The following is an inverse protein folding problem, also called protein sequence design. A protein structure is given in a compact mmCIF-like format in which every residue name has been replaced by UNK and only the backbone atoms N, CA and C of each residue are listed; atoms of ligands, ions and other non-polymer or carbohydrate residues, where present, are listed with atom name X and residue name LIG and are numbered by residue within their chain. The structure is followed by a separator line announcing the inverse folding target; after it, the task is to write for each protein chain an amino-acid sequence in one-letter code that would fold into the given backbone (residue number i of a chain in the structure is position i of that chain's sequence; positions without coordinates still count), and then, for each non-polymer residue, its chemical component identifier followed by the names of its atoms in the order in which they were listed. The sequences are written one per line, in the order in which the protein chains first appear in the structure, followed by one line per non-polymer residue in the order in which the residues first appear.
data_IF_726979229915
#
_entry.id   IF_726979229915
#
_cell.length_a   1.000
_cell.length_b   1.000
_cell.length_c   1.000
_cell.angle_alpha   90.00
_cell.angle_beta   90.00
_cell.angle_gamma   90.00
#
_symmetry.space_group_name_H-M   'P 1'
#
loop_
_entity.id
_entity.type
_entity.pdbx_description
1 polymer ?
#
# COMPACT_ATOMS: atom_id res chain seq x y z
N UNK A 1 -49.19 16.29 -7.68
CA UNK A 1 -48.06 15.64 -7.03
C UNK A 1 -47.48 14.56 -7.82
N UNK A 2 -46.21 14.74 -8.49
CA UNK A 2 -45.32 14.01 -9.16
C UNK A 2 -44.51 12.77 -8.24
N UNK A 3 -45.74 11.25 -8.35
CA UNK A 3 -44.63 10.53 -7.45
C UNK A 3 -43.29 10.56 -8.24
N UNK A 4 -42.86 11.01 -6.50
CA UNK A 4 -41.13 10.85 -6.52
C UNK A 4 -40.95 8.72 -6.79
N UNK A 5 -40.24 8.83 -7.97
CA UNK A 5 -39.66 7.40 -8.24
C UNK A 5 -38.29 7.71 -7.33
N UNK A 6 -37.92 5.64 -6.71
CA UNK A 6 -37.13 5.58 -6.07
C UNK A 6 -36.61 4.83 -6.98
N UNK A 7 -35.18 4.28 -6.99
CA UNK A 7 -34.22 3.64 -7.53
C UNK A 7 -33.47 2.98 -6.27
N UNK A 8 -32.54 1.74 -6.93
CA UNK A 8 -31.41 1.48 -5.69
C UNK A 8 -30.51 1.02 -6.70
N UNK A 9 -30.07 1.97 -5.06
CA UNK A 9 -28.06 1.95 -5.97
C UNK A 9 -27.50 0.94 -5.45
N UNK A 10 -26.52 0.40 -6.18
CA UNK A 10 -25.56 -0.80 -4.90
C UNK A 10 -24.60 0.30 -3.92
N UNK A 11 -24.16 0.27 -2.77
CA UNK A 11 -23.35 0.84 -1.74
C UNK A 11 -22.00 0.03 -2.35
N UNK A 12 -21.90 -1.00 -3.11
CA UNK A 12 -20.65 -1.36 -3.39
C UNK A 12 -20.04 -1.05 -4.76
N UNK A 13 -20.76 -1.39 -5.80
CA UNK A 13 -20.25 -1.13 -6.97
C UNK A 13 -21.30 -0.23 -8.25
N UNK A 14 -22.12 0.76 -7.33
CA UNK A 14 -22.90 1.90 -8.03
C UNK A 14 -23.72 1.31 -8.86
N UNK A 15 -24.40 -0.16 -9.29
CA UNK A 15 -24.83 -0.18 -9.99
C UNK A 15 -26.44 0.21 -9.51
N UNK A 16 -26.89 0.83 -10.51
CA UNK A 16 -28.74 1.14 -10.48
C UNK A 16 -29.72 0.18 -10.65
N UNK A 17 -30.89 -0.23 -9.94
CA UNK A 17 -31.48 -0.89 -10.50
C UNK A 17 -33.23 -0.49 -10.02
N UNK A 18 -34.02 -0.10 -11.13
CA UNK A 18 -35.48 0.25 -10.14
C UNK A 18 -36.32 -0.39 -9.84
N UNK A 19 -35.60 -1.61 -9.22
CA UNK A 19 -35.98 -2.47 -8.07
C UNK A 19 -35.00 -2.63 -7.06
N UNK A 20 -35.76 -2.86 -5.55
CA UNK A 20 -34.38 -3.91 -4.84
C UNK A 20 -34.42 -5.07 -5.21
N UNK A 21 -33.14 -5.64 -5.16
CA UNK A 21 -32.36 -7.03 -5.54
C UNK A 21 -32.03 -7.48 -3.93
N UNK A 22 -32.00 -8.44 -3.55
CA UNK A 22 -31.59 -8.80 -2.66
C UNK A 22 -29.97 -9.17 -2.79
N UNK A 23 -29.60 -9.59 -4.23
CA UNK A 23 -28.15 -9.58 -4.80
C UNK A 23 -27.73 -8.53 -6.11
N UNK A 24 -27.03 -7.65 -5.77
CA UNK A 24 -26.77 -6.72 -6.82
C UNK A 24 -26.15 -7.90 -8.38
N UNK A 25 -26.36 -7.50 -9.20
CA UNK A 25 -26.06 -8.50 -10.39
C UNK A 25 -24.81 -7.88 -10.98
N UNK A 26 -24.28 -7.09 -10.26
CA UNK A 26 -23.09 -6.47 -11.20
C UNK A 26 -21.88 -6.71 -9.82
N UNK A 27 -22.07 -6.83 -8.94
CA UNK A 27 -21.22 -7.45 -7.83
C UNK A 27 -21.22 -8.38 -7.12
N UNK A 28 -22.26 -8.91 -7.04
CA UNK A 28 -22.55 -10.40 -7.12
C UNK A 28 -22.80 -10.43 -4.87
N UNK A 29 -23.20 -9.25 -4.40
CA UNK A 29 -23.15 -9.14 -2.87
C UNK A 29 -24.56 -8.90 -2.71
N UNK A 30 -24.66 -9.46 -1.75
CA UNK A 30 -26.12 -9.55 -1.00
C UNK A 30 -26.20 -8.14 0.20
N UNK A 31 -27.42 -7.79 -0.21
CA UNK A 31 -28.01 -6.71 0.58
C UNK A 31 -27.30 -5.06 0.72
N UNK A 32 -26.79 -5.12 -0.78
CA UNK A 32 -25.38 -3.29 -0.71
C UNK A 32 -26.78 -2.90 -1.42
N UNK A 33 -28.34 -2.87 -2.08
CA UNK A 33 -29.10 -2.16 -2.57
C UNK A 33 -29.58 -1.35 -1.80
N UNK A 34 -29.41 0.07 -1.86
CA UNK A 34 -29.86 1.49 -1.00
C UNK A 34 -31.04 1.90 -1.86
N UNK A 35 -32.25 2.12 -1.30
CA UNK A 35 -33.24 2.93 -2.06
C UNK A 35 -32.78 4.57 -1.71
N UNK A 36 -32.63 5.51 -2.62
CA UNK A 36 -32.32 6.69 -3.36
C UNK A 36 -33.36 7.11 -4.49
N UNK A 37 -33.88 8.46 -4.12
CA UNK A 37 -35.16 9.52 -4.20
C UNK A 37 -34.72 9.55 -5.91
N UNK A 38 -35.22 9.50 -6.86
CA UNK A 38 -35.23 10.00 -8.28
C UNK A 38 -35.83 11.16 -8.32
N UNK A 39 -34.41 12.50 -8.19
CA UNK A 39 -35.32 13.21 -8.58
C UNK A 39 -35.67 13.71 -10.04
N UNK A 40 -36.60 14.26 -10.96
CA UNK A 40 -36.44 14.64 -12.08
C UNK A 40 -35.40 15.64 -12.01
N UNK A 41 -34.20 15.23 -13.06
CA UNK A 41 -33.26 16.27 -13.72
C UNK A 41 -33.83 17.28 -14.34
N UNK A 42 -33.53 18.85 -13.74
CA UNK A 42 -34.03 19.92 -14.03
C UNK A 42 -33.16 19.86 -15.84
N UNK A 43 -33.68 20.58 -16.85
CA UNK A 43 -33.67 20.14 -18.09
C UNK A 43 -31.60 21.10 -18.45
N UNK A 44 -31.10 19.66 -18.23
CA UNK A 44 -29.30 20.71 -18.23
C UNK A 44 -29.83 21.39 -19.51
N UNK A 45 -29.14 23.32 -19.48
CA UNK A 45 -28.86 23.36 -20.66
C UNK A 45 -27.95 22.75 -21.69
N UNK A 46 -28.18 22.03 -22.25
CA UNK A 46 -27.30 21.65 -23.89
C UNK A 46 -26.06 22.93 -23.94
N UNK A 47 -25.43 23.06 -23.11
CA UNK A 47 -23.93 23.85 -24.34
C UNK A 47 -23.62 22.38 -24.36
N UNK A 48 -23.75 22.40 -25.95
CA UNK A 48 -22.93 21.28 -26.86
C UNK A 48 -21.68 22.11 -27.02
N UNK A 49 -20.64 22.63 -26.28
CA UNK A 49 -19.42 23.01 -26.73
C UNK A 49 -19.12 21.95 -27.68
N UNK A 50 -19.70 21.58 -28.77
CA UNK A 50 -19.06 20.75 -30.07
C UNK A 50 -17.56 21.25 -30.50
N UNK A 51 -16.26 21.22 -29.68
CA UNK A 51 -14.94 21.06 -29.84
C UNK A 51 -14.93 19.96 -30.83
N UNK A 52 -14.98 20.01 -31.95
CA UNK A 52 -14.49 19.32 -33.11
C UNK A 52 -13.68 18.58 -32.97
N UNK A 53 -13.65 17.38 -32.15
CA UNK A 53 -12.56 16.37 -31.96
C UNK A 53 -12.24 15.57 -33.31
N UNK A 54 -11.34 16.05 -34.07
CA UNK A 54 -10.87 15.41 -35.20
C UNK A 54 -10.15 14.72 -35.04
N UNK A 55 -10.27 12.79 -35.53
CA UNK A 55 -9.35 12.02 -35.21
C UNK A 55 -7.99 12.13 -36.45
N UNK A 56 -7.06 12.36 -35.30
CA UNK A 56 -5.82 12.48 -35.88
C UNK A 56 -5.03 11.18 -35.55
N UNK A 57 -4.43 11.39 -36.59
CA UNK A 57 -3.05 9.87 -37.71
C UNK A 57 -2.72 9.91 -35.82
N UNK A 58 -1.80 8.51 -35.77
CA UNK A 58 -0.80 8.52 -34.64
C UNK A 58 0.63 9.31 -34.54
N UNK A 59 0.62 9.63 -35.69
CA UNK A 59 2.24 10.12 -36.40
C UNK A 59 2.14 11.77 -36.33
N UNK A 60 0.87 12.08 -36.01
CA UNK A 60 0.56 13.34 -36.18
C UNK A 60 0.26 14.09 -34.52
N UNK A 61 0.42 12.83 -33.86
CA UNK A 61 -0.04 13.29 -32.23
C UNK A 61 1.59 13.61 -31.76
N UNK A 62 1.46 14.66 -31.45
CA UNK A 62 3.20 15.43 -30.73
C UNK A 62 3.28 14.30 -29.69
N UNK A 63 3.94 14.42 -29.12
CA UNK A 63 4.43 13.42 -27.71
C UNK A 63 5.21 14.45 -27.08
N UNK A 64 4.50 15.20 -26.05
CA UNK A 64 4.40 16.25 -24.90
C UNK A 64 5.02 15.02 -23.89
N UNK A 65 6.59 15.38 -24.24
CA UNK A 65 7.00 14.37 -22.33
C UNK A 65 6.44 15.15 -21.12
N UNK A 66 5.46 14.61 -20.75
CA UNK A 66 4.93 14.98 -19.57
C UNK A 66 6.02 15.85 -18.73
N UNK A 67 5.34 16.66 -18.06
CA UNK A 67 6.67 17.68 -17.34
C UNK A 67 6.65 17.09 -15.90
N UNK A 68 7.18 16.91 -15.39
CA UNK A 68 7.55 15.88 -13.79
C UNK A 68 7.70 17.43 -12.61
N UNK A 69 6.88 17.42 -12.08
CA UNK A 69 7.43 18.47 -10.62
C UNK A 69 7.35 17.45 -9.50
N UNK A 70 8.03 17.85 -8.80
CA UNK A 70 8.74 17.15 -7.66
C UNK A 70 7.50 17.52 -6.43
N UNK A 71 7.43 16.57 -5.85
CA UNK A 71 6.61 16.45 -4.59
C UNK A 71 7.39 17.19 -3.68
N UNK A 72 8.83 17.94 -3.52
CA UNK A 72 9.53 17.26 -2.20
C UNK A 72 10.00 15.96 -1.23
N UNK A 73 9.53 15.47 -1.81
CA UNK A 73 9.28 13.87 -1.00
C UNK A 73 10.22 12.96 -1.85
N UNK A 74 11.34 12.39 -2.16
CA UNK A 74 12.12 11.71 -2.81
C UNK A 74 10.97 10.66 -3.00
N UNK A 75 10.71 9.62 -2.19
CA UNK A 75 9.83 8.60 -2.01
C UNK A 75 8.69 8.71 -2.68
N UNK A 76 8.11 9.90 -2.50
CA UNK A 76 6.72 9.80 -2.86
C UNK A 76 7.05 10.14 -4.65
N UNK A 77 7.65 11.09 -4.95
CA UNK A 77 8.54 10.89 -6.75
C UNK A 77 7.98 9.60 -7.01
N UNK A 78 9.19 8.86 -6.48
CA UNK A 78 9.42 7.51 -6.82
C UNK A 78 8.21 6.77 -7.45
N UNK A 79 7.53 6.66 -6.03
CA UNK A 79 5.99 6.21 -5.89
C UNK A 79 5.35 6.61 -7.40
N UNK A 80 5.42 8.00 -7.58
CA UNK A 80 4.51 8.48 -8.65
C UNK A 80 4.94 7.87 -10.10
N UNK A 81 6.27 7.48 -9.96
CA UNK A 81 7.08 6.96 -11.19
C UNK A 81 8.05 8.24 -11.82
N UNK A 82 8.49 9.14 -10.81
CA UNK A 82 9.58 10.19 -11.14
C UNK A 82 8.59 11.72 -11.26
N UNK A 83 8.00 11.55 -9.81
CA UNK A 83 7.30 13.25 -10.12
C UNK A 83 6.04 13.72 -10.12
N UNK A 84 4.97 14.64 -9.94
CA UNK A 84 3.99 14.89 -9.90
C UNK A 84 3.86 15.51 -11.72
N UNK A 85 2.71 14.58 -12.08
CA UNK A 85 2.33 15.37 -13.45
C UNK A 85 1.35 16.09 -13.66
N UNK A 86 1.45 17.16 -14.03
CA UNK A 86 0.37 18.17 -14.23
C UNK A 86 -0.73 17.86 -15.09
N UNK A 87 -2.05 18.42 -14.69
CA UNK A 87 -3.27 18.35 -15.00
C UNK A 87 -3.56 16.45 -14.83
N UNK A 88 -2.78 15.86 -13.62
CA UNK A 88 -3.22 14.16 -13.02
C UNK A 88 -4.26 14.55 -11.80
N UNK A 89 -4.80 13.44 -11.65
CA UNK A 89 -5.96 13.33 -10.84
C UNK A 89 -5.36 12.10 -9.68
N UNK A 90 -4.44 12.31 -8.80
CA UNK A 90 -4.07 11.66 -7.63
C UNK A 90 -5.29 11.29 -6.91
N UNK A 91 -5.70 9.52 -6.35
CA UNK A 91 -6.21 9.48 -4.96
C UNK A 91 -4.73 9.02 -4.16
N UNK A 92 -4.86 9.44 -2.76
CA UNK A 92 -4.30 8.47 -1.82
C UNK A 92 -4.75 8.03 -0.65
N UNK A 93 -5.53 6.80 -0.06
CA UNK A 93 -6.19 6.05 0.10
C UNK A 93 -4.80 5.52 1.36
N UNK A 94 -5.96 4.82 2.08
CA UNK A 94 -5.09 4.31 3.66
C UNK A 94 -6.06 4.43 4.85
N UNK A 95 -5.47 3.88 5.92
CA UNK A 95 -6.59 4.01 7.31
C UNK A 95 -6.60 5.26 7.57
N UNK A 96 -7.93 5.73 8.53
CA UNK A 96 -7.69 6.91 9.17
C UNK A 96 -6.21 7.21 10.17
N UNK A 97 -5.87 8.26 10.00
CA UNK A 97 -4.75 8.60 10.90
C UNK A 97 -3.24 8.00 10.85
N UNK A 98 -3.04 7.65 9.47
CA UNK A 98 -1.86 7.03 9.28
C UNK A 98 -0.85 7.73 8.48
N UNK A 99 -1.80 8.82 7.94
CA UNK A 99 -0.57 10.24 7.80
C UNK A 99 -1.05 10.93 6.34
N UNK A 100 -2.14 10.17 5.89
CA UNK A 100 -2.28 11.32 4.59
C UNK A 100 -2.29 12.26 4.25
N UNK A 101 -3.15 12.87 5.63
CA UNK A 101 -3.16 14.46 5.45
C UNK A 101 -1.72 15.11 5.63
N UNK A 102 -0.91 14.81 6.67
CA UNK A 102 0.53 15.15 6.80
C UNK A 102 1.39 15.29 5.26
N UNK A 103 1.14 14.28 4.96
CA UNK A 103 2.02 14.17 3.24
C UNK A 103 1.52 14.84 2.40
N UNK A 104 0.15 15.39 2.03
CA UNK A 104 -0.34 16.24 1.54
C UNK A 104 -0.21 17.39 1.87
N UNK A 105 -0.13 18.15 3.19
CA UNK A 105 0.02 18.85 3.59
C UNK A 105 1.71 19.69 3.62
N UNK A 106 2.44 18.75 3.22
CA UNK A 106 4.35 18.74 3.30
C UNK A 106 4.39 19.08 1.79
N UNK A 107 3.56 18.34 0.66
CA UNK A 107 3.67 18.22 -0.91
C UNK A 107 3.29 19.38 -0.96
N UNK A 108 2.17 20.41 -0.23
CA UNK A 108 0.95 21.49 -0.85
C UNK A 108 1.95 22.45 -0.83
N UNK A 109 2.86 22.30 0.55
CA UNK A 109 3.73 23.74 1.21
C UNK A 109 4.81 23.36 0.17
N UNK A 110 5.41 23.01 0.40
CA UNK A 110 6.49 22.70 -1.18
C UNK A 110 6.10 23.30 -2.46
N UNK A 111 4.59 22.35 -2.83
CA UNK A 111 4.49 23.47 -4.38
C UNK A 111 4.33 24.58 -4.17
N UNK A 112 3.38 25.09 -2.90
CA UNK A 112 3.80 26.41 -3.04
C UNK A 112 4.59 27.61 -2.56
N UNK A 113 5.81 27.06 -2.98
CA UNK A 113 6.94 27.59 -2.94
C UNK A 113 7.56 28.40 -4.39
N UNK A 114 6.90 27.73 -5.63
CA UNK A 114 6.77 28.01 -6.77
C UNK A 114 5.35 28.47 -7.30
N UNK A 115 4.22 27.92 -7.08
CA UNK A 115 3.02 27.40 -7.38
C UNK A 115 1.89 28.08 -6.71
N UNK A 116 0.92 28.37 -7.50
CA UNK A 116 -0.78 28.82 -6.57
C UNK A 116 -1.23 27.50 -6.04
N UNK A 117 -1.32 27.09 -4.91
CA UNK A 117 -1.79 25.65 -4.56
C UNK A 117 -3.04 25.92 -3.55
N UNK A 118 -3.95 25.16 -3.72
CA UNK A 118 -5.18 25.57 -2.69
C UNK A 118 -5.10 24.53 -2.01
N UNK A 119 -5.28 24.41 -0.66
CA UNK A 119 -6.11 23.46 0.15
C UNK A 119 -7.33 23.25 0.41
N UNK A 120 -8.43 22.71 -0.33
CA UNK A 120 -9.39 22.45 0.12
C UNK A 120 -10.32 20.92 1.18
N UNK A 121 -9.96 22.20 2.10
CA UNK A 121 -10.42 21.22 3.40
C UNK A 121 -12.42 20.87 3.71
N UNK A 122 -12.22 20.06 3.40
CA UNK A 122 -13.94 19.26 3.89
C UNK A 122 -14.01 18.28 5.22
N UNK A 123 -13.18 18.28 5.89
CA UNK A 123 -13.31 17.53 7.21
C UNK A 123 -12.50 18.37 8.29
N UNK A 124 -11.78 19.27 8.31
CA UNK A 124 -11.07 20.24 8.85
C UNK A 124 -11.22 21.77 8.96
N UNK A 125 -10.90 22.71 9.96
CA UNK A 125 -11.38 23.73 9.92
C UNK A 125 -10.15 24.34 9.37
N UNK A 126 -10.03 25.37 8.52
CA UNK A 126 -8.89 26.05 8.42
C UNK A 126 -7.97 26.51 9.39
N UNK A 127 -8.22 26.67 10.54
CA UNK A 127 -7.31 26.65 12.08
C UNK A 127 -6.64 25.20 12.02
N UNK A 128 -7.55 24.32 12.34
CA UNK A 128 -6.51 22.94 12.14
C UNK A 128 -5.82 22.43 11.26
N UNK A 129 -5.99 22.71 10.11
CA UNK A 129 -4.90 22.77 8.63
C UNK A 129 -3.64 23.78 9.27
N UNK A 130 -3.99 25.24 9.58
CA UNK A 130 -2.96 26.16 10.04
C UNK A 130 -2.01 25.31 11.05
N UNK A 131 -2.55 25.01 11.96
CA UNK A 131 -2.05 24.42 13.34
C UNK A 131 -1.44 23.22 12.97
N UNK A 132 -1.32 22.23 12.17
CA UNK A 132 -0.67 21.21 11.10
C UNK A 132 0.50 21.94 10.64
N UNK A 133 0.30 23.03 9.83
CA UNK A 133 1.08 23.71 9.25
C UNK A 133 2.55 24.07 9.90
N UNK A 134 1.83 25.05 10.79
CA UNK A 134 3.20 25.88 11.84
C UNK A 134 3.77 24.50 12.71
N UNK A 135 3.08 23.45 13.28
CA UNK A 135 3.96 21.92 14.10
C UNK A 135 5.00 21.41 12.91
N UNK A 136 4.89 21.48 11.87
CA UNK A 136 5.69 20.91 10.45
C UNK A 136 6.47 21.97 10.06
N UNK A 137 6.55 23.54 10.80
CA UNK A 137 6.93 24.41 10.07
C UNK A 137 7.07 24.82 8.68
N UNK A 138 5.82 24.96 8.42
CA UNK A 138 5.15 25.29 7.06
C UNK A 138 4.72 26.52 6.74
N UNK A 139 5.20 27.35 6.13
CA UNK A 139 4.59 28.82 5.71
C UNK A 139 4.52 28.99 4.30
N UNK A 140 3.82 29.38 4.06
CA UNK A 140 3.86 29.76 2.44
C UNK A 140 2.42 30.68 2.07
N UNK A 141 2.41 32.00 1.77
CA UNK A 141 1.71 32.93 0.67
C UNK A 141 0.50 31.70 0.06
N UNK A 142 1.54 31.49 -1.06
CA UNK A 142 1.06 30.84 -1.84
C UNK A 142 0.26 29.48 -1.72
N UNK A 143 0.01 29.37 -0.39
CA UNK A 143 -0.88 28.10 0.26
C UNK A 143 -1.79 28.33 0.66
N UNK A 144 -3.17 28.91 -0.20
CA UNK A 144 -4.80 28.83 0.19
C UNK A 144 -5.18 27.79 0.59
N UNK A 145 -6.24 27.84 1.87
CA UNK A 145 -6.81 27.13 2.83
C UNK A 145 -8.08 27.52 2.29
N UNK A 146 -9.05 27.09 2.18
CA UNK A 146 -10.80 26.80 1.89
C UNK A 146 -11.32 25.95 2.97
N UNK A 147 -12.14 26.28 3.66
CA UNK A 147 -13.20 25.43 4.12
C UNK A 147 -14.44 25.09 3.65
N UNK A 148 -14.95 23.83 3.11
CA UNK A 148 -16.16 24.05 1.99
C UNK A 148 -16.03 22.52 1.50
N UNK A 149 -17.02 22.21 1.66
CA UNK A 149 -17.97 21.10 0.92
C UNK A 149 -18.55 20.61 -0.22
N UNK A 150 -19.41 22.00 -0.87
CA UNK A 150 -19.76 22.31 -1.98
C UNK A 150 -18.69 22.75 -3.17
N UNK A 151 -18.68 22.18 -3.97
CA UNK A 151 -18.10 22.16 -4.82
C UNK A 151 -18.61 23.44 -6.24
N UNK A 152 -19.44 23.83 -5.90
CA UNK A 152 -20.16 25.08 -7.00
C UNK A 152 -19.44 26.06 -6.10
N UNK A 153 -19.42 25.72 -5.11
CA UNK A 153 -18.93 27.26 -4.31
C UNK A 153 -17.35 27.11 -3.89
N UNK A 154 -16.66 26.20 -4.33
CA UNK A 154 -15.29 26.19 -4.21
C UNK A 154 -14.46 26.13 -5.76
N UNK A 155 -15.38 26.32 -6.84
CA UNK A 155 -14.87 26.48 -8.27
C UNK A 155 -14.37 27.49 -8.77
N UNK A 156 -14.68 28.67 -8.19
CA UNK A 156 -13.77 29.80 -8.40
C UNK A 156 -12.46 29.53 -7.74
N UNK A 157 -12.10 29.24 -6.95
CA UNK A 157 -10.64 29.16 -6.16
C UNK A 157 -10.34 27.71 -6.63
N UNK A 158 -10.71 26.55 -6.85
CA UNK A 158 -10.10 25.46 -8.00
C UNK A 158 -9.64 26.14 -9.14
N UNK A 159 -10.09 27.34 -9.60
CA UNK A 159 -9.76 27.64 -11.08
C UNK A 159 -8.83 28.65 -11.03
N UNK A 160 -8.37 29.29 -9.89
CA UNK A 160 -7.30 30.20 -9.69
C UNK A 160 -5.43 29.50 -9.00
N UNK A 161 -5.82 27.80 -8.90
CA UNK A 161 -5.06 27.02 -8.61
C UNK A 161 -4.29 26.27 -9.31
N UNK A 162 -3.10 26.01 -9.44
CA UNK A 162 -2.35 25.25 -10.26
C UNK A 162 -2.48 23.64 -9.51
N UNK A 163 -2.78 23.47 -8.53
CA UNK A 163 -2.58 22.44 -7.52
C UNK A 163 -3.66 22.53 -6.28
N UNK A 164 -4.18 21.27 -6.22
CA UNK A 164 -5.96 21.42 -5.03
C UNK A 164 -5.23 19.93 -4.78
N UNK A 165 -5.27 19.88 -3.23
CA UNK A 165 -5.40 18.99 -2.20
C UNK A 165 -7.02 18.84 -1.91
N UNK A 166 -7.66 18.01 -1.95
CA UNK A 166 -8.93 17.71 -1.60
C UNK A 166 -9.02 16.94 -0.38
N UNK A 167 -9.54 17.20 0.42
CA UNK A 167 -9.17 16.42 2.18
C UNK A 167 -10.58 16.58 2.80
N UNK A 168 -11.28 15.43 2.62
CA UNK A 168 -11.19 14.44 2.02
C UNK A 168 -12.77 14.28 0.64
N UNK A 169 -12.37 13.31 -0.31
CA UNK A 169 -13.37 13.07 -1.43
C UNK A 169 -14.46 12.79 -0.89
N UNK A 170 -14.90 12.14 0.25
CA UNK A 170 -16.06 11.60 0.91
C UNK A 170 -16.81 12.87 1.81
N UNK A 171 -16.01 13.55 1.82
CA UNK A 171 -16.45 15.04 2.44
C UNK A 171 -17.25 16.25 1.64
N UNK A 172 -17.11 15.60 0.36
CA UNK A 172 -17.37 17.26 -0.73
C UNK A 172 -18.42 16.34 -1.51
N UNK A 173 -19.66 17.35 -2.01
CA UNK A 173 -20.23 17.02 -2.83
C UNK A 173 -20.83 18.00 -3.82
N UNK A 174 -21.85 17.97 -4.54
CA UNK A 174 -22.54 18.88 -6.00
C UNK A 174 -23.61 18.45 -6.00
N UNK A 175 -24.07 20.42 -5.67
CA UNK A 175 -25.68 20.29 -5.79
C UNK A 175 -26.64 19.32 -7.52
N UNK A 176 -25.38 18.89 -8.17
CA UNK A 176 -26.05 18.12 -9.52
C UNK A 176 -27.15 16.61 -8.97
N UNK A 177 -26.76 15.97 -8.09
CA UNK A 177 -27.01 15.06 -6.94
C UNK A 177 -27.85 15.68 -5.82
N UNK A 178 -28.99 15.00 -5.54
CA UNK A 178 -29.88 15.25 -4.11
C UNK A 178 -29.51 14.08 -3.65
N UNK A 179 -28.26 13.23 -3.20
CA UNK A 179 -28.03 12.25 -2.29
C UNK A 179 -26.90 12.77 -1.08
N UNK A 180 -26.97 11.87 -0.25
CA UNK A 180 -25.93 12.57 0.93
C UNK A 180 -24.25 12.52 0.77
N UNK A 181 -23.90 13.65 0.95
CA UNK A 181 -22.15 13.72 1.06
C UNK A 181 -21.75 12.46 0.90
N UNK A 182 -20.36 11.49 0.56
CA UNK A 182 -20.17 10.80 1.11
C UNK A 182 -20.70 9.35 0.61
N UNK A 183 -22.49 9.48 -0.34
CA UNK A 183 -22.57 8.58 -1.17
C UNK A 183 -21.54 8.07 -2.34
N UNK A 184 -21.86 6.90 -2.70
CA UNK A 184 -21.61 6.18 -4.10
C UNK A 184 -21.49 6.85 -5.56
N UNK A 185 -22.67 7.55 -5.15
CA UNK A 185 -23.29 8.77 -6.33
C UNK A 185 -22.54 9.96 -6.09
N UNK A 186 -22.32 10.84 -5.52
CA UNK A 186 -21.36 12.22 -4.86
C UNK A 186 -20.58 11.89 -5.18
N UNK A 187 -19.74 11.12 -4.54
CA UNK A 187 -17.85 10.85 -4.31
C UNK A 187 -17.55 10.66 -5.84
N UNK A 188 -18.50 9.57 -6.83
CA UNK A 188 -17.99 9.12 -8.64
C UNK A 188 -18.69 10.72 -9.08
N UNK A 189 -19.78 11.22 -8.91
CA UNK A 189 -19.58 12.94 -9.76
C UNK A 189 -18.85 14.17 -9.49
N UNK A 190 -18.58 14.09 -8.18
CA UNK A 190 -17.65 15.22 -7.71
C UNK A 190 -15.88 14.45 -8.40
N UNK A 191 -15.84 12.96 -8.03
CA UNK A 191 -14.72 13.04 -8.84
C UNK A 191 -14.45 13.01 -10.28
N UNK A 192 -15.58 12.76 -10.70
CA UNK A 192 -15.87 12.55 -12.89
C UNK A 192 -15.18 14.56 -12.85
N UNK A 193 -16.08 15.47 -12.33
CA UNK A 193 -16.52 17.00 -12.37
C UNK A 193 -14.79 17.59 -12.21
N UNK A 194 -13.63 16.64 -11.24
CA UNK A 194 -12.69 17.27 -10.78
C UNK A 194 -11.81 16.19 -12.20
N UNK A 195 -11.63 15.45 -12.44
CA UNK A 195 -11.50 14.60 -13.55
C UNK A 195 -11.09 15.53 -15.07
N UNK A 196 -13.20 16.20 -15.33
CA UNK A 196 -13.01 17.12 -16.44
C UNK A 196 -11.96 18.51 -16.24
N UNK A 197 -12.17 18.99 -14.89
CA UNK A 197 -11.43 20.31 -14.59
C UNK A 197 -10.10 19.98 -14.73
N UNK A 198 -9.58 18.87 -13.96
CA UNK A 198 -8.13 18.66 -14.76
C UNK A 198 -7.65 18.35 -16.44
N UNK A 199 -8.39 17.62 -16.73
CA UNK A 199 -7.88 17.63 -18.13
C UNK A 199 -7.85 18.61 -18.85
N UNK A 200 -9.30 19.73 -19.19
CA UNK A 200 -9.28 21.30 -19.54
C UNK A 200 -8.31 22.26 -19.28
N UNK A 201 -8.19 22.01 -17.49
CA UNK A 201 -7.65 23.25 -17.27
C UNK A 201 -6.02 23.05 -17.02
N UNK A 202 -5.36 22.06 -17.35
CA UNK A 202 -3.97 20.89 -16.73
C UNK A 202 -4.18 21.31 -15.21
N UNK A 203 -4.70 21.51 -14.34
CA UNK A 203 -4.96 21.71 -13.09
C UNK A 203 -4.76 20.62 -12.22
N UNK A 204 -3.32 19.83 -11.43
CA UNK A 204 -3.34 19.00 -10.58
C UNK A 204 -4.15 18.93 -9.72
N UNK A 205 -4.83 17.55 -9.13
CA UNK A 205 -5.57 17.04 -8.13
C UNK A 205 -4.83 15.83 -7.21
N UNK A 206 -4.90 16.32 -5.93
CA UNK A 206 -4.44 15.32 -4.76
C UNK A 206 -6.31 14.86 -3.93
N UNK A 207 -6.73 14.09 -4.06
CA UNK A 207 -7.43 13.62 -3.37
C UNK A 207 -7.23 12.45 -2.38
N UNK A 208 -7.87 13.16 -1.11
CA UNK A 208 -7.49 12.46 0.24
C UNK A 208 -8.52 11.24 0.35
N UNK A 209 -8.33 9.86 0.29
CA UNK A 209 -9.79 8.92 0.52
C UNK A 209 -9.28 7.71 1.96
N UNK A 210 -10.57 8.01 2.56
CA UNK A 210 -10.67 6.77 3.45
C UNK A 210 -10.99 5.39 2.84
N UNK A 211 -10.37 4.41 3.58
CA UNK A 211 -10.93 2.78 3.40
C UNK A 211 -11.58 2.74 4.33
N UNK A 212 -12.29 1.57 4.32
CA UNK A 212 -12.80 0.41 5.02
C UNK A 212 -12.19 -0.28 6.08
N UNK A 213 -12.49 -1.06 7.31
CA UNK A 213 -12.23 -1.86 7.76
C UNK A 213 -11.73 -3.06 7.31
N UNK A 214 -11.89 -2.95 6.04
CA UNK A 214 -12.39 -4.79 4.98
C UNK A 214 -11.04 -4.20 3.88
N UNK A 215 -10.15 -2.76 3.87
CA UNK A 215 -9.10 -2.53 2.93
C UNK A 215 -10.00 -1.87 1.79
N UNK A 216 -11.45 -1.64 1.32
CA UNK A 216 -11.80 -1.12 0.00
C UNK A 216 -11.66 -0.16 0.48
N UNK A 217 -11.70 0.96 -0.55
CA UNK A 217 -12.14 2.06 -0.41
C UNK A 217 -13.55 2.32 0.04
N UNK A 218 -13.78 3.30 0.91
CA UNK A 218 -15.43 3.60 1.24
C UNK A 218 -16.05 4.56 -0.01
N UNK A 219 -16.51 3.59 -1.27
CA UNK A 219 -16.97 4.13 -2.18
C UNK A 219 -15.82 3.52 -3.25
N UNK A 220 -16.51 2.82 -4.23
CA UNK A 220 -16.12 1.44 -5.10
C UNK A 220 -14.97 1.95 -5.46
N UNK A 221 -14.18 0.62 -6.43
CA UNK A 221 -13.61 0.49 -7.29
C UNK A 221 -14.14 1.26 -8.25
N UNK A 222 -14.66 2.48 -8.98
CA UNK A 222 -15.33 3.24 -9.54
C UNK A 222 -14.26 4.27 -9.64
N UNK A 223 -13.78 4.78 -8.42
CA UNK A 223 -12.91 5.80 -8.22
C UNK A 223 -11.55 5.85 -8.90
N UNK A 224 -11.15 4.21 -8.77
CA UNK A 224 -9.82 3.63 -9.57
C UNK A 224 -10.02 4.17 -10.91
N UNK A 225 -11.19 3.46 -11.41
CA UNK A 225 -11.28 4.12 -12.74
C UNK A 225 -10.97 5.20 -13.23
N UNK A 226 -11.55 6.07 -12.91
CA UNK A 226 -11.34 7.64 -12.85
C UNK A 226 -9.93 8.23 -12.50
N UNK A 227 -9.61 8.07 -11.90
CA UNK A 227 -8.25 8.27 -11.29
C UNK A 227 -6.78 8.07 -12.02
N UNK A 228 -5.86 8.89 -12.52
CA UNK A 228 -4.55 8.45 -13.29
C UNK A 228 -3.38 7.73 -12.15
N UNK A 229 -3.32 8.38 -10.88
CA UNK A 229 -3.01 7.32 -10.09
C UNK A 229 -3.65 7.17 -8.58
N UNK A 230 -3.35 5.95 -8.34
CA UNK A 230 -4.03 5.82 -6.91
C UNK A 230 -3.04 4.93 -5.90
N UNK A 231 -2.74 5.41 -4.73
CA UNK A 231 -1.38 5.20 -3.61
C UNK A 231 -2.56 4.98 -2.86
N UNK A 232 -1.83 3.67 -1.76
CA UNK A 232 -1.85 3.32 -0.41
C UNK A 232 -1.16 3.03 0.48
N UNK A 233 -1.27 3.97 1.40
CA UNK A 233 -0.61 3.92 2.33
C UNK A 233 -1.12 2.50 3.38
N UNK A 234 0.09 1.89 3.72
CA UNK A 234 0.02 0.31 4.36
C UNK A 234 0.85 1.11 5.72
N UNK A 235 0.17 0.07 6.75
CA UNK A 235 1.34 0.29 8.40
C UNK A 235 -0.02 0.19 9.27
N UNK A 236 0.45 -0.14 10.25
CA UNK A 236 -0.44 -0.11 11.77
C UNK A 236 0.09 1.57 11.99
N UNK A 237 -1.03 2.17 12.94
CA UNK A 237 -1.22 3.58 13.36
C UNK A 237 -0.04 3.49 14.43
N UNK A 238 0.56 2.46 15.23
CA UNK A 238 1.42 2.05 15.62
C UNK A 238 2.71 2.04 15.48
N UNK A 239 2.98 1.84 14.39
CA UNK A 239 4.37 1.58 13.64
C UNK A 239 5.19 2.55 13.32
N UNK A 240 6.22 3.24 13.45
CA UNK A 240 7.15 4.11 12.88
C UNK A 240 6.87 4.27 11.58
N UNK A 241 7.11 3.17 10.58
CA UNK A 241 7.44 3.07 9.34
C UNK A 241 5.86 2.71 8.88
N UNK A 242 5.38 3.23 7.36
CA UNK A 242 4.68 3.63 7.10
C UNK A 242 5.16 2.73 5.37
N UNK A 243 4.45 2.35 4.07
CA UNK A 243 4.82 1.83 3.29
C UNK A 243 3.94 2.72 2.21
N UNK A 244 3.97 3.35 0.90
CA UNK A 244 3.23 3.86 0.42
C UNK A 244 3.06 2.90 -0.93
N UNK A 245 2.20 2.33 -1.64
CA UNK A 245 2.42 1.88 -2.35
C UNK A 245 1.10 2.09 -3.70
N UNK A 246 1.54 2.23 -5.39
CA UNK A 246 0.64 2.73 -6.32
C UNK A 246 -0.08 1.41 -6.77
N UNK A 247 -1.39 1.33 -6.70
CA UNK A 247 -1.98 0.50 -7.07
C UNK A 247 -2.92 0.34 -8.53
N UNK A 248 -2.81 1.93 -8.53
CA UNK A 248 -2.39 2.50 -9.82
C UNK A 248 -1.78 3.82 -10.13
N UNK A 249 -1.26 3.47 -11.64
CA UNK A 249 -0.10 4.28 -12.29
C UNK A 249 0.04 4.49 -13.50
N UNK A 250 -1.10 5.40 -13.94
CA UNK A 250 -0.80 5.62 -15.73
C UNK A 250 0.14 6.25 -16.56
N UNK A 251 1.37 6.85 -15.53
CA UNK A 251 2.39 7.50 -15.80
C UNK A 251 3.64 6.61 -15.23
N UNK A 252 3.30 6.22 -14.30
CA UNK A 252 4.65 4.94 -14.03
C UNK A 252 4.72 3.47 -13.49
N UNK A 253 5.21 2.68 -13.24
CA UNK A 253 5.31 1.43 -12.60
C UNK A 253 4.50 1.45 -11.27
N UNK A 254 3.52 0.37 -11.34
CA UNK A 254 2.53 -0.12 -9.92
C UNK A 254 3.78 -0.48 -9.18
N UNK A 255 4.40 -1.15 -9.51
CA UNK A 255 5.75 -2.02 -8.37
C UNK A 255 6.66 -1.00 -7.51
N UNK A 256 6.68 0.06 -8.13
CA UNK A 256 7.11 1.13 -7.39
C UNK A 256 6.33 1.37 -5.41
N UNK A 257 7.75 1.09 -4.53
CA UNK A 257 6.73 1.62 -3.34
C UNK A 257 7.60 2.62 -2.96
N UNK A 258 7.48 3.81 -2.13
CA UNK A 258 8.08 4.60 -1.12
C UNK A 258 7.81 3.84 0.68
N UNK A 259 9.11 4.06 0.99
CA UNK A 259 8.98 3.65 2.31
C UNK A 259 9.19 5.08 3.42
N UNK A 260 8.29 4.97 4.07
CA UNK A 260 8.56 6.52 5.28
C UNK A 260 8.62 6.67 6.60
N UNK A 261 8.45 7.17 7.12
CA UNK A 261 8.71 7.55 8.69
C UNK A 261 7.95 8.67 9.41
N UNK A 262 7.21 8.23 10.05
CA UNK A 262 6.44 9.47 11.28
C UNK A 262 7.61 10.16 12.15
N UNK A 263 7.84 11.22 12.24
CA UNK A 263 8.43 12.01 12.94
C UNK A 263 7.70 13.07 13.80
N UNK A 264 7.94 13.37 14.42
CA UNK A 264 7.64 14.90 14.85
C UNK A 264 7.17 16.40 14.09
N UNK A 265 8.80 15.96 13.27
CA UNK A 265 8.72 17.07 11.90
C UNK A 265 7.72 16.51 10.90
N UNK A 266 6.72 15.50 10.98
CA UNK A 266 6.00 15.13 9.94
C UNK A 266 6.67 13.65 9.28
N UNK A 267 6.09 13.70 7.75
CA UNK A 267 6.70 12.70 7.16
C UNK A 267 7.93 12.81 6.65
N UNK A 268 8.54 11.90 6.60
CA UNK A 268 10.19 11.79 5.93
C UNK A 268 10.41 10.27 5.09
N UNK A 269 10.53 10.56 3.79
CA UNK A 269 10.81 9.58 3.03
C UNK A 269 12.26 8.65 3.16
N UNK A 270 11.97 7.21 3.77
CA UNK A 270 13.48 7.08 4.05
C UNK A 270 14.13 6.25 2.73
N UNK A 271 15.10 6.54 2.46
CA UNK A 271 16.17 6.30 1.23
C UNK A 271 17.39 4.46 1.49
N UNK A 272 16.99 4.50 2.89
CA UNK A 272 18.17 3.69 3.38
C UNK A 272 16.88 2.94 4.50
N UNK A 273 16.10 1.91 3.81
CA UNK A 273 15.31 1.45 4.29
C UNK A 273 15.77 -0.55 4.38
N UNK A 274 16.78 -0.81 3.44
CA UNK A 274 17.23 -2.34 3.69
C UNK A 274 17.77 -2.96 4.62
N UNK A 275 17.97 -2.12 5.72
CA UNK A 275 18.14 -2.43 7.47
C UNK A 275 17.61 -2.21 8.53
N UNK A 276 16.18 -1.41 7.64
CA UNK A 276 15.24 -0.48 9.26
C UNK A 276 14.97 -2.06 9.78
N UNK A 277 14.20 -3.08 9.56
CA UNK A 277 13.69 -4.15 10.18
C UNK A 277 14.16 -5.36 10.45
N UNK A 278 15.36 -4.90 10.68
CA UNK A 278 16.89 -5.79 11.39
C UNK A 278 16.96 -5.12 12.61
N UNK A 279 17.25 -6.12 13.53
CA UNK A 279 17.45 -5.96 14.94
C UNK A 279 18.92 -6.17 15.22
N UNK A 280 19.14 -4.75 16.17
CA UNK A 280 21.08 -4.85 16.65
C UNK A 280 21.60 -6.25 17.20
N UNK A 281 20.28 -6.75 17.70
CA UNK A 281 20.47 -8.17 18.81
C UNK A 281 20.61 -9.45 17.67
N UNK A 282 20.14 -9.22 16.64
CA UNK A 282 19.91 -10.28 15.75
C UNK A 282 21.51 -11.27 15.63
N UNK A 283 21.53 -12.72 16.22
CA UNK A 283 22.09 -13.60 16.60
C UNK A 283 22.45 -14.33 17.48
N UNK A 284 21.96 -13.44 18.85
CA UNK A 284 22.23 -13.38 20.13
C UNK A 284 21.09 -14.45 20.67
N UNK A 285 20.03 -14.59 20.23
CA UNK A 285 18.60 -14.95 21.01
C UNK A 285 18.12 -16.00 19.67
N UNK A 286 17.59 -17.28 20.17
CA UNK A 286 17.14 -18.26 19.35
C UNK A 286 15.34 -17.98 18.79
N UNK A 287 15.56 -18.47 17.71
CA UNK A 287 13.69 -18.31 17.33
C UNK A 287 14.13 -17.00 16.41
N UNK A 288 15.11 -16.21 15.99
CA UNK A 288 14.80 -15.41 14.97
C UNK A 288 16.04 -15.86 13.28
N UNK A 289 15.45 -15.16 12.15
CA UNK A 289 15.88 -15.47 11.37
C UNK A 289 16.07 -14.14 10.16
N UNK A 290 16.20 -14.03 9.21
CA UNK A 290 16.03 -12.86 8.28
C UNK A 290 15.52 -13.18 7.00
N UNK A 291 14.89 -12.82 6.40
CA UNK A 291 14.72 -13.05 4.81
C UNK A 291 14.74 -12.04 3.82
N UNK A 292 15.01 -12.40 2.47
CA UNK A 292 14.86 -11.18 1.34
C UNK A 292 13.81 -11.19 1.16
N UNK A 293 12.75 -10.19 1.57
CA UNK A 293 11.40 -10.04 1.01
C UNK A 293 11.25 -9.21 -0.32
N UNK A 294 10.61 -9.25 -1.60
CA UNK A 294 10.22 -8.45 -2.45
C UNK A 294 8.61 -7.19 -2.20
N UNK A 295 8.97 -6.59 -1.86
CA UNK A 295 7.88 -5.51 -1.56
C UNK A 295 8.33 -4.63 -3.28
N UNK A 296 6.70 -4.80 -3.83
CA UNK A 296 7.12 -4.33 -5.32
C UNK A 296 8.45 -4.22 -5.82
N UNK A 297 9.10 -3.17 -6.51
CA UNK A 297 10.64 -3.55 -6.78
C UNK A 297 11.25 -3.80 -6.25
N UNK A 298 11.53 -3.04 -4.40
CA UNK A 298 12.04 -3.25 -3.93
C UNK A 298 12.71 -4.50 -3.10
N UNK A 299 13.81 -4.69 -2.61
CA UNK A 299 13.92 -5.99 -1.71
C UNK A 299 14.50 -5.45 -0.41
N UNK A 300 13.45 -6.09 0.67
CA UNK A 300 13.99 -5.31 1.80
C UNK A 300 14.45 -6.73 2.92
N UNK A 301 15.31 -6.85 3.60
CA UNK A 301 15.92 -7.67 4.52
C UNK A 301 15.17 -7.41 5.69
N UNK A 302 14.12 -8.37 5.82
CA UNK A 302 12.78 -8.13 7.06
C UNK A 302 13.33 -9.83 8.13
N UNK A 303 13.40 -9.50 9.57
CA UNK A 303 14.06 -10.23 10.73
C UNK A 303 12.50 -11.15 10.83
N UNK A 304 12.11 -12.20 11.04
CA UNK A 304 11.11 -12.59 11.70
C UNK A 304 11.42 -13.45 12.85
N UNK A 305 10.90 -12.51 14.13
CA UNK A 305 10.81 -13.60 15.49
C UNK A 305 10.13 -14.78 15.46
N UNK A 306 10.44 -15.47 16.22
CA UNK A 306 9.49 -17.03 17.34
C UNK A 306 9.85 -16.92 18.34
N UNK A 307 8.46 -17.05 18.79
CA UNK A 307 8.12 -17.01 21.06
C UNK A 307 7.84 -17.97 20.91
N UNK A 308 8.56 -19.61 21.35
CA UNK A 308 7.54 -20.32 21.50
C UNK A 308 7.43 -21.06 23.22
N UNK A 309 6.15 -21.71 23.55
CA UNK A 309 6.47 -21.78 24.86
C UNK A 309 5.73 -23.01 25.44
N UNK A 310 5.75 -24.01 26.56
CA UNK A 310 4.46 -24.98 25.99
C UNK A 310 3.31 -25.00 26.47
N UNK A 311 2.46 -25.37 25.81
CA UNK A 311 1.04 -25.08 26.42
C UNK A 311 0.83 -25.50 27.59
N UNK A 312 0.33 -24.40 28.18
CA UNK A 312 -0.45 -24.31 29.96
C UNK A 312 -1.84 -25.29 29.71
N UNK A 313 -2.74 -24.98 28.82
CA UNK A 313 -3.95 -25.72 28.96
C UNK A 313 -4.83 -25.88 27.57
N UNK A 314 -5.26 -27.09 27.36
CA UNK A 314 -6.22 -27.68 26.31
C UNK A 314 -4.84 -27.65 24.57
N UNK A 315 -5.49 -26.96 23.40
CA UNK A 315 -5.34 -26.32 22.78
C UNK A 315 -4.25 -24.82 22.63
N UNK A 316 -3.03 -25.95 21.70
CA UNK A 316 -1.84 -24.53 21.07
C UNK A 316 -2.45 -23.26 20.22
N UNK A 317 -2.10 -22.70 21.43
CA UNK A 317 -2.13 -21.35 20.48
C UNK A 317 -0.86 -20.70 19.30
N UNK A 318 -1.52 -20.45 18.37
CA UNK A 318 -0.79 -20.04 17.47
C UNK A 318 -1.71 -18.46 16.84
N UNK A 319 -0.58 -17.70 16.69
CA UNK A 319 -0.90 -15.93 16.22
C UNK A 319 0.61 -15.91 15.63
N UNK A 320 0.15 -15.06 14.32
CA UNK A 320 1.16 -14.58 13.37
C UNK A 320 1.09 -12.96 13.28
N UNK A 321 2.00 -12.43 13.51
CA UNK A 321 1.87 -11.10 13.59
C UNK A 321 2.79 -10.62 11.81
N UNK A 322 2.42 -10.17 10.64
CA UNK A 322 3.26 -9.83 9.58
C UNK A 322 3.10 -11.53 8.23
N UNK A 323 2.90 -12.66 8.96
CA UNK A 323 2.22 -13.94 8.00
C UNK A 323 0.81 -14.12 7.97
N UNK A 324 0.46 -14.88 7.21
CA UNK A 324 -0.28 -15.35 7.38
C UNK A 324 -0.72 -16.60 8.09
N UNK A 325 -1.64 -16.58 8.89
CA UNK A 325 -1.84 -17.66 9.94
C UNK A 325 -2.11 -19.00 9.14
N UNK A 326 -2.79 -18.96 8.69
CA UNK A 326 -3.33 -20.64 8.03
C UNK A 326 -2.00 -20.64 7.42
N UNK A 327 -1.05 -19.71 6.73
CA UNK A 327 0.25 -20.10 6.54
C UNK A 327 1.51 -20.98 7.33
N UNK A 328 1.56 -20.22 8.21
CA UNK A 328 2.04 -20.46 9.68
C UNK A 328 1.27 -21.90 10.10
N UNK A 329 0.63 -22.10 9.98
CA UNK A 329 -0.38 -23.72 10.71
C UNK A 329 -0.10 -24.49 9.39
N UNK A 330 0.42 -24.30 8.02
CA UNK A 330 0.80 -25.44 7.08
C UNK A 330 2.05 -25.54 7.39
N UNK A 331 3.26 -24.28 7.98
CA UNK A 331 4.43 -24.62 7.85
C UNK A 331 4.93 -25.59 9.20
N UNK A 332 3.99 -25.54 10.07
CA UNK A 332 4.35 -26.15 11.78
C UNK A 332 3.81 -27.53 11.76
N UNK A 333 2.92 -28.06 10.28
CA UNK A 333 2.66 -28.97 10.22
C UNK A 333 3.67 -30.01 9.32
N UNK A 334 4.26 -29.10 8.21
CA UNK A 334 5.27 -29.88 7.71
C UNK A 334 6.53 -29.72 8.38
N UNK A 335 6.96 -29.07 9.09
CA UNK A 335 8.29 -29.09 10.44
C UNK A 335 7.94 -30.34 10.94
N UNK A 336 6.86 -30.65 11.94
CA UNK A 336 6.62 -31.69 12.46
C UNK A 336 6.70 -33.45 11.78
N UNK A 337 5.97 -32.96 10.36
CA UNK A 337 6.07 -34.75 10.08
C UNK A 337 7.16 -34.80 9.00
N UNK A 338 8.02 -33.72 8.66
CA UNK A 338 8.45 -33.79 7.89
C UNK A 338 10.45 -33.58 8.41
N UNK A 339 10.51 -33.10 9.57
CA UNK A 339 11.74 -32.56 9.96
C UNK A 339 11.65 -33.07 11.23
N UNK A 340 10.58 -34.19 12.08
CA UNK A 340 10.73 -34.67 13.70
C UNK A 340 10.60 -33.39 14.82
N UNK A 341 10.31 -32.07 14.63
CA UNK A 341 9.85 -30.85 15.81
C UNK A 341 8.91 -31.70 16.13
N UNK A 342 9.21 -31.38 17.29
CA UNK A 342 8.04 -31.22 18.50
C UNK A 342 7.06 -29.85 18.90
N UNK A 343 6.67 -29.33 18.19
CA UNK A 343 5.71 -28.07 17.86
C UNK A 343 4.09 -28.05 18.34
N UNK A 344 3.70 -29.63 18.27
CA UNK A 344 1.81 -29.88 18.48
C UNK A 344 1.66 -29.32 19.74
N UNK A 345 2.54 -29.67 20.79
CA UNK A 345 2.02 -28.65 21.92
C UNK A 345 2.55 -27.57 22.47
N UNK A 346 3.43 -26.87 21.58
CA UNK A 346 3.80 -25.91 22.08
C UNK A 346 2.59 -24.46 21.21
N UNK A 347 2.67 -23.19 22.46
CA UNK A 347 2.30 -22.37 22.03
C UNK A 347 3.25 -21.77 21.07
N UNK A 348 2.62 -20.85 19.77
CA UNK A 348 3.82 -20.45 18.92
C UNK A 348 2.88 -19.12 18.92
N UNK A 349 3.80 -17.95 18.95
CA UNK A 349 3.97 -16.64 18.61
C UNK A 349 4.85 -16.15 17.51
N UNK A 350 4.47 -15.68 16.14
CA UNK A 350 5.39 -15.18 14.92
C UNK A 350 5.07 -13.26 14.87
N UNK A 351 6.49 -12.83 14.86
CA UNK A 351 6.45 -12.11 14.53
C UNK A 351 7.52 -11.30 13.37
N UNK A 352 6.72 -10.83 11.82
CA UNK A 352 7.69 -10.12 11.17
C UNK A 352 8.10 -8.76 12.11
N UNK A 353 8.93 -8.34 12.26
CA UNK A 353 9.85 -6.79 12.70
C UNK A 353 9.34 -5.75 11.97
N UNK A 354 8.84 -4.67 12.24
CA UNK A 354 8.20 -3.45 11.45
C UNK A 354 7.10 -3.37 10.90
N UNK A 355 5.98 -4.12 11.36
CA UNK A 355 4.94 -4.71 10.97
C UNK A 355 4.44 -5.07 9.20
N UNK A 356 5.60 -5.25 8.61
CA UNK A 356 5.46 -5.52 7.22
C UNK A 356 4.65 -7.11 7.23
N UNK A 357 3.69 -7.01 6.04
CA UNK A 357 2.83 -8.12 6.10
C UNK A 357 4.16 -8.67 4.66
N UNK A 358 4.67 -10.02 5.11
CA UNK A 358 4.86 -10.77 4.11
C UNK A 358 4.08 -11.72 3.28
N UNK A 359 3.45 -11.38 2.17
CA UNK A 359 2.43 -12.12 1.31
C UNK A 359 3.22 -13.21 0.35
N UNK A 360 4.11 -12.44 -0.06
CA UNK A 360 5.08 -13.60 -0.65
C UNK A 360 5.17 -15.43 -0.40
N UNK A 361 5.44 -16.40 -0.73
CA UNK A 361 5.46 -17.59 -0.16
C UNK A 361 7.12 -17.69 -0.09
N UNK A 362 7.90 -17.19 -0.58
CA UNK A 362 9.56 -16.97 -0.41
C UNK A 362 10.17 -16.61 0.84
N UNK A 363 9.12 -16.26 1.76
CA UNK A 363 9.41 -16.14 3.27
C UNK A 363 9.44 -17.45 4.17
N UNK A 364 8.59 -18.57 3.26
CA UNK A 364 8.42 -19.55 3.94
C UNK A 364 9.67 -20.27 5.03
N UNK A 365 10.67 -20.30 4.33
CA UNK A 365 11.79 -21.27 4.60
C UNK A 365 12.52 -20.61 5.48
N UNK A 366 12.29 -19.02 5.71
CA UNK A 366 12.86 -18.45 6.95
C UNK A 366 11.84 -18.63 8.19
N UNK A 367 10.41 -18.87 8.02
CA UNK A 367 9.56 -18.89 9.11
C UNK A 367 9.86 -20.26 9.51
N UNK A 368 10.38 -21.34 8.58
CA UNK A 368 10.58 -22.22 9.34
C UNK A 368 12.12 -22.78 10.08
N UNK A 369 12.89 -22.01 9.19
CA UNK A 369 14.54 -21.31 10.09
C UNK A 369 14.17 -20.85 11.70
N UNK A 370 13.39 -19.96 11.50
CA UNK A 370 13.13 -19.15 13.14
C UNK A 370 12.50 -20.40 13.78
N UNK A 371 11.45 -21.24 13.21
CA UNK A 371 10.75 -22.08 14.42
C UNK A 371 11.35 -23.13 14.50
N UNK A 372 12.84 -23.85 13.46
CA UNK A 372 13.69 -24.66 13.91
C UNK A 372 14.55 -24.49 15.02
N UNK A 373 15.18 -23.01 15.19
CA UNK A 373 16.06 -22.22 15.50
C UNK A 373 15.30 -22.24 17.22
N UNK A 374 13.96 -21.94 17.29
CA UNK A 374 12.99 -21.46 18.53
C UNK A 374 13.23 -23.08 19.01
N UNK A 375 12.95 -24.42 18.39
CA UNK A 375 12.65 -25.37 19.25
C UNK A 375 14.12 -25.80 19.47
N UNK A 376 14.96 -25.69 19.25
CA UNK A 376 16.46 -25.84 19.24
C UNK A 376 16.98 -25.66 20.27
N UNK A 377 16.79 -23.86 20.29
CA UNK A 377 17.00 -23.11 21.50
C UNK A 377 18.60 -22.58 20.89
N UNK A 378 18.75 -23.01 19.49
CA UNK A 378 20.00 -22.02 19.26
C UNK A 378 19.90 -21.57 18.03
N UNK A 379 20.50 -19.87 18.39
CA UNK A 379 20.41 -18.73 17.47
C UNK A 379 20.66 -19.58 15.79
N UNK A 380 20.59 -18.84 14.82
CA UNK A 380 21.00 -18.74 13.77
C UNK A 380 22.22 -17.23 13.66
N UNK A 381 23.12 -17.85 13.15
CA UNK A 381 23.97 -16.67 12.89
C UNK A 381 23.52 -15.38 12.00
N UNK A 382 24.29 -14.40 12.67
CA UNK A 382 23.05 -13.10 12.35
C UNK A 382 23.72 -12.16 10.92
N UNK A 383 25.25 -13.39 10.34
CA UNK A 383 25.62 -12.91 8.76
C UNK A 383 24.43 -14.10 8.23
N UNK A 384 23.61 -14.70 8.47
CA UNK A 384 22.85 -15.78 7.27
C UNK A 384 21.48 -14.90 6.97
N UNK A 385 20.85 -14.81 5.79
CA UNK A 385 19.81 -15.16 5.50
C UNK A 385 19.10 -16.39 4.58
N UNK A 386 17.34 -16.37 4.70
CA UNK A 386 17.30 -17.58 4.28
C UNK A 386 15.68 -17.32 3.39
N UNK A 387 15.92 -17.76 2.12
CA UNK A 387 14.58 -17.76 1.86
C UNK A 387 14.17 -18.76 0.76
N UNK A 388 12.74 -19.10 0.49
CA UNK A 388 12.58 -20.26 -0.49
C UNK A 388 11.10 -20.40 0.00
N UNK A 389 10.30 -21.13 -1.18
CA UNK A 389 8.95 -21.19 -0.76
C UNK A 389 8.71 -22.93 -0.47
N UNK A 390 8.10 -23.21 0.36
CA UNK A 390 7.90 -24.60 1.46
C UNK A 390 6.70 -25.41 0.63
N UNK A 391 6.99 -26.23 0.32
CA UNK A 391 5.59 -27.43 -0.06
C UNK A 391 5.00 -28.21 1.10
N UNK A 392 3.94 -28.95 0.81
CA UNK A 392 3.87 -29.93 1.44
C UNK A 392 4.29 -31.27 1.98
N UNK A 393 5.42 -31.27 0.96
CA UNK A 393 6.35 -32.41 1.31
C UNK A 393 7.46 -32.33 1.81
N UNK A 394 7.82 -30.75 1.75
CA UNK A 394 8.86 -30.73 2.77
C UNK A 394 10.02 -30.29 1.72
N UNK A 395 9.58 -30.13 0.24
CA UNK A 395 10.06 -29.74 -0.63
C UNK A 395 10.83 -28.16 -0.41
N UNK A 396 11.72 -27.75 -1.32
CA UNK A 396 12.11 -26.26 -1.04
C UNK A 396 12.05 -25.74 -2.05
N UNK A 397 10.92 -24.86 -2.49
CA UNK A 397 10.83 -24.79 -3.92
C UNK A 397 11.56 -23.47 -4.25
N UNK A 398 11.97 -22.71 -6.06
CA UNK A 398 12.12 -22.20 -6.41
C UNK A 398 11.49 -20.85 -6.56
N UNK A 399 12.13 -19.77 -6.11
CA UNK A 399 11.44 -18.49 -6.32
C UNK A 399 11.61 -17.68 -6.87
N UNK A 400 11.16 -16.22 -7.28
CA UNK A 400 11.04 -15.48 -8.36
C UNK A 400 12.61 -14.34 -8.14
N UNK A 401 13.50 -13.64 -8.33
CA UNK A 401 14.10 -12.78 -8.26
C UNK A 401 15.16 -12.61 -7.66
N UNK A 402 15.67 -14.50 -7.51
CA UNK A 402 16.73 -14.47 -6.32
C UNK A 402 17.31 -14.14 -6.39
N UNK A 403 18.02 -13.90 -7.68
CA UNK A 403 19.71 -12.54 -7.90
C UNK A 403 19.27 -11.42 -7.45
N UNK A 404 18.25 -10.42 -6.78
CA UNK A 404 17.75 -9.23 -6.66
C UNK A 404 17.94 -9.87 -4.32
N UNK A 405 17.35 -10.44 -4.45
CA UNK A 405 17.73 -10.82 -2.95
C UNK A 405 19.10 -11.28 -2.39
N UNK A 406 19.58 -12.06 -2.78
CA UNK A 406 21.12 -12.51 -2.97
C UNK A 406 21.79 -10.83 -2.87
N UNK A 407 21.94 -9.93 -4.34
CA UNK A 407 22.48 -8.94 -4.06
C UNK A 407 22.22 -8.34 -2.90
N UNK A 408 20.79 -7.73 -2.50
CA UNK A 408 20.55 -7.04 -1.41
C UNK A 408 21.19 -7.52 -0.29
N UNK A 409 21.21 -9.12 -0.05
CA UNK A 409 21.67 -9.75 1.12
C UNK A 409 23.07 -9.38 1.39
N UNK A 410 24.22 -9.34 0.07
CA UNK A 410 25.05 -8.46 -0.34
C UNK A 410 25.49 -7.29 0.05
N UNK A 411 25.02 -6.47 -0.50
CA UNK A 411 25.27 -4.89 0.36
C UNK A 411 25.11 -4.89 1.43
N UNK A 412 24.00 -5.32 1.98
CA UNK A 412 24.15 -5.46 3.98
C UNK A 412 24.97 -6.27 4.57
N UNK A 413 25.69 -6.97 3.73
CA UNK A 413 27.19 -7.54 4.49
C UNK A 413 26.48 -8.73 4.99
N UNK A 414 26.05 -9.33 4.65
CA UNK A 414 25.34 -11.08 4.92
C UNK A 414 26.45 -11.78 3.85
N UNK A 415 26.98 -12.37 4.86
CA UNK A 415 28.32 -13.46 4.45
C UNK A 415 27.60 -15.14 3.80
N UNK A 416 26.02 -15.30 4.20
CA UNK A 416 25.87 -16.31 3.66
C UNK A 416 24.52 -16.48 3.56
N UNK A 417 23.88 -17.09 2.06
CA UNK A 417 22.36 -17.39 1.97
C UNK A 417 21.87 -18.73 1.57
N UNK A 418 20.41 -19.23 2.65
CA UNK A 418 20.26 -20.52 1.73
C UNK A 418 18.87 -20.33 1.28
N UNK A 419 19.21 -20.60 -0.03
CA UNK A 419 18.40 -20.92 -0.92
C UNK A 419 17.38 -21.78 -1.50
N UNK A 420 16.63 -21.78 -2.30
CA UNK A 420 16.10 -23.22 -3.14
C UNK A 420 17.44 -23.91 -3.82
N UNK A 421 17.61 -24.76 -4.11
CA UNK A 421 18.96 -25.67 -5.52
C UNK A 421 18.74 -25.26 -6.52
N UNK A 422 17.26 -24.75 -7.02
CA UNK A 422 17.22 -24.24 -8.34
C UNK A 422 17.44 -22.92 -8.73
N UNK A 423 17.47 -22.12 -7.74
CA UNK A 423 17.75 -20.61 -8.00
C UNK A 423 19.37 -20.43 -7.65
N UNK A 424 20.06 -21.48 -7.20
CA UNK A 424 21.74 -21.34 -7.09
C UNK A 424 22.31 -20.70 -8.17
N UNK A 425 22.02 -21.74 -9.74
CA UNK A 425 22.22 -20.90 -10.76
C UNK A 425 22.27 -19.86 -11.15
N UNK A 426 21.22 -19.06 -10.91
CA UNK A 426 20.66 -17.69 -11.26
C UNK A 426 21.80 -16.77 -10.48
N UNK A 427 22.42 -17.31 -9.17
CA UNK A 427 22.90 -16.53 -8.21
C UNK A 427 24.54 -16.36 -8.07
N UNK A 428 25.14 -17.32 -9.06
CA UNK A 428 26.27 -18.14 -9.38
C UNK A 428 27.55 -16.84 -9.45
N UNK A 429 26.92 -15.64 -10.06
CA UNK A 429 27.32 -14.44 -10.29
C UNK A 429 28.13 -13.82 -9.17
N UNK A 430 27.87 -14.01 -7.96
CA UNK A 430 27.92 -13.95 -6.45
C UNK A 430 28.73 -14.72 -5.80
N UNK A 431 29.08 -16.23 -6.45
CA UNK A 431 29.72 -16.71 -6.10
C UNK A 431 30.83 -16.35 -5.21
N UNK A 432 31.91 -16.61 -4.08
CA UNK A 432 32.96 -15.64 -3.89
C UNK A 432 33.06 -14.39 -3.26
N UNK A 433 31.73 -13.93 -3.24
CA UNK A 433 31.61 -12.60 -2.30
C UNK A 433 30.57 -13.10 -1.22
N UNK A 434 29.85 -14.21 -1.62
CA UNK A 434 28.68 -14.53 -0.58
C UNK A 434 28.90 -16.01 -0.54
N UNK A 435 28.44 -16.80 0.46
CA UNK A 435 28.37 -18.15 0.80
C UNK A 435 27.15 -18.69 0.23
N UNK A 436 26.98 -19.17 -0.67
CA UNK A 436 25.49 -19.93 -1.30
C UNK A 436 24.95 -21.03 -1.10
N UNK A 437 24.33 -21.22 -0.40
CA UNK A 437 24.00 -22.87 0.19
C UNK A 437 22.62 -23.23 -0.17
N UNK A 438 22.66 -23.76 -1.51
CA UNK A 438 21.59 -24.34 -1.92
C UNK A 438 20.69 -25.28 -1.30
N UNK A 439 19.65 -25.52 -0.76
CA UNK A 439 18.54 -26.95 -0.51
C UNK A 439 17.59 -27.45 -0.99
N UNK A 440 17.41 -28.77 -0.76
CA UNK A 440 15.96 -29.26 -1.74
C UNK A 440 14.75 -29.77 -0.45
N UNK A 441 15.28 -29.53 0.31
CA UNK A 441 14.22 -29.99 1.34
C UNK A 441 14.56 -29.29 3.08
N UNK A 442 13.33 -28.66 3.82
CA UNK A 442 13.32 -28.16 4.85
C UNK A 442 14.63 -29.01 6.03
N UNK A 443 14.43 -30.25 5.86
CA UNK A 443 15.74 -30.72 6.74
C UNK A 443 17.11 -30.77 6.43
N UNK A 444 17.36 -29.77 5.14
CA UNK A 444 18.46 -30.00 4.48
C UNK A 444 18.74 -28.42 5.36
N UNK A 445 18.00 -27.20 4.96
CA UNK A 445 18.08 -26.19 5.44
C UNK A 445 18.49 -25.98 7.33
N UNK A 446 17.75 -27.16 7.60
CA UNK A 446 17.95 -27.11 9.34
C UNK A 446 19.48 -27.59 9.88
N UNK A 447 20.01 -28.39 8.96
CA UNK A 447 21.11 -29.00 8.73
C UNK A 447 22.29 -27.86 8.81
N UNK A 448 21.99 -27.19 7.50
CA UNK A 448 22.73 -26.22 7.31
C UNK A 448 23.21 -25.18 7.99
N UNK A 449 21.66 -24.38 8.55
CA UNK A 449 21.47 -23.50 9.94
C UNK A 449 22.17 -24.39 11.21
N UNK A 450 21.96 -25.21 11.66
CA UNK A 450 21.66 -25.48 13.05
C UNK A 450 22.63 -26.86 13.27
N UNK A 451 23.84 -26.90 12.65
CA UNK A 451 24.39 -28.14 12.42
C UNK A 451 24.77 -28.80 14.00
N UNK A 452 24.15 -29.91 14.04
CA UNK A 452 24.86 -31.11 15.08
C UNK A 452 26.35 -30.96 15.75
N UNK A 453 26.16 -30.56 16.86
CA UNK A 453 27.43 -30.30 17.72
C UNK A 453 27.95 -31.72 17.91
N UNK A 454 28.59 -32.19 17.46
CA UNK A 454 29.00 -34.03 17.18
C UNK A 454 29.03 -34.24 18.66
N UNK A 455 28.07 -34.94 19.24
CA UNK A 455 28.24 -35.47 20.33
C UNK A 455 27.31 -37.09 20.34
#
# INVERSE_FOLDING_TARGET
MPKATTQFVCAECGYVSPKWLGRCPACGKFNTLAEEPVLPAAPAKKQSVRTGTRAVPLSQVTYERYERVSSGIAELDVVLGGGIVRGSLVLVGGDPGIGKSTLLTQVAAHLAGEHAVLYLSAEESCSQVKLRCERLGLDSDNLLLLNETNLENAEEAILGAEYVIVDSVQAIYTDALTSAAGSVGQVRECAARLMRIAKSRGITFFLVGHVTKEGTLAGPKVLEHIMDAVLYFEGERTESFKILRAVKNRFGSVQEVGVFEMTDAGIVGVTDYAGLFLSDTRGEAAGAAVTPSETGNRCMLVELQTLMCRTAYGLPRRMSLGIDLNRLIVLIAVLEKRCGLSLGTQDVYLNAMGGIRLSEPSADLAVCAALASAEKMRPVDKYTAVFGEVGLTGEVRAVGYADKRVNECLKMGFKRVILPEKNKKACEKYAGRIELVGVRYVSDMIRALLPNDGR
#
